data_IF_363807296229
#
_entry.id   IF_363807296229
#
_cell.length_a   1.000
_cell.length_b   1.000
_cell.length_c   1.000
_cell.angle_alpha   90.00
_cell.angle_beta   90.00
_cell.angle_gamma   90.00
#
_symmetry.space_group_name_H-M   'P 1'
#
loop_
_entity.id
_entity.type
_entity.pdbx_description
1 polymer ?
#
# COMPACT_ATOMS: atom_id res chain seq x y z
N UNK A 1 22.29 44.95 -25.28
CA UNK A 1 21.75 43.80 -24.31
C UNK A 1 20.29 42.98 -24.95
N UNK A 2 20.53 42.02 -26.18
CA UNK A 2 19.84 41.06 -26.64
C UNK A 2 19.08 40.37 -25.14
N UNK A 3 17.74 40.99 -25.25
CA UNK A 3 16.67 40.00 -24.47
C UNK A 3 16.97 38.33 -25.27
N UNK A 4 17.57 37.35 -24.76
CA UNK A 4 17.55 36.25 -24.89
C UNK A 4 16.26 35.15 -24.02
N UNK A 5 15.77 35.85 -25.37
CA UNK A 5 13.81 35.61 -25.03
C UNK A 5 13.64 34.13 -25.11
N UNK A 6 14.30 33.02 -24.05
CA UNK A 6 14.46 31.84 -23.59
C UNK A 6 12.26 31.57 -23.63
N UNK A 7 12.53 30.98 -24.85
CA UNK A 7 11.21 30.54 -25.75
C UNK A 7 10.79 29.78 -24.59
N UNK A 8 9.86 29.26 -23.64
CA UNK A 8 9.57 28.05 -22.80
C UNK A 8 8.81 26.95 -23.60
N UNK A 9 9.53 26.09 -23.77
CA UNK A 9 9.63 25.19 -24.26
C UNK A 9 7.82 24.15 -23.94
N UNK A 10 7.17 24.28 -25.51
CA UNK A 10 6.10 23.96 -25.80
C UNK A 10 5.91 22.52 -25.04
N UNK A 11 4.91 22.59 -24.23
CA UNK A 11 4.72 21.59 -23.45
C UNK A 11 4.26 20.20 -24.33
N UNK A 12 5.14 19.30 -24.06
CA UNK A 12 4.80 17.66 -24.56
C UNK A 12 3.71 16.92 -24.90
N UNK A 13 3.05 16.21 -25.59
CA UNK A 13 2.04 15.94 -25.66
C UNK A 13 1.51 14.92 -24.44
N UNK A 14 0.47 14.67 -23.95
CA UNK A 14 0.09 13.84 -22.35
C UNK A 14 -0.35 12.14 -23.35
N UNK A 15 -0.58 12.53 -24.14
CA UNK A 15 -1.11 11.17 -24.91
C UNK A 15 0.37 10.71 -25.43
N UNK A 16 0.39 9.29 -25.84
CA UNK A 16 1.95 8.55 -25.86
C UNK A 16 3.06 9.19 -25.51
N UNK A 17 3.27 10.26 -24.15
CA UNK A 17 4.59 10.32 -23.47
C UNK A 17 4.76 8.86 -22.87
N UNK A 18 6.07 8.70 -22.63
CA UNK A 18 7.10 7.95 -22.32
C UNK A 18 6.91 8.34 -20.45
N UNK A 19 7.03 9.27 -20.08
CA UNK A 19 6.62 9.38 -18.52
C UNK A 19 5.42 9.31 -18.33
N UNK A 20 4.45 9.05 -19.30
CA UNK A 20 3.02 8.87 -18.55
C UNK A 20 3.13 7.19 -18.28
N UNK A 21 3.49 6.74 -19.64
CA UNK A 21 4.41 5.16 -19.15
C UNK A 21 4.91 4.83 -18.20
N UNK A 22 6.04 5.36 -17.95
CA UNK A 22 6.58 4.85 -16.95
C UNK A 22 5.91 5.37 -15.39
N UNK A 23 4.92 6.63 -15.06
CA UNK A 23 3.83 6.39 -14.18
C UNK A 23 2.72 5.23 -13.87
N UNK A 24 2.37 4.98 -15.47
CA UNK A 24 1.23 3.65 -15.19
C UNK A 24 2.38 2.21 -14.93
N UNK A 25 3.42 2.07 -15.92
CA UNK A 25 4.34 0.56 -15.01
C UNK A 25 4.47 0.79 -13.71
N UNK A 26 4.83 2.21 -13.09
CA UNK A 26 5.22 2.09 -11.55
C UNK A 26 3.48 2.26 -10.81
N UNK A 27 2.69 2.50 -11.73
CA UNK A 27 1.33 2.11 -10.54
C UNK A 27 1.22 0.84 -10.53
N UNK A 28 1.09 -0.09 -11.34
CA UNK A 28 1.33 -1.64 -11.92
C UNK A 28 2.05 -2.29 -10.90
N UNK A 29 3.43 -1.65 -10.37
CA UNK A 29 4.35 -1.85 -9.13
C UNK A 29 3.64 -2.03 -8.18
N UNK A 30 2.36 -0.63 -7.66
CA UNK A 30 2.58 -0.13 -6.54
C UNK A 30 1.44 -1.21 -6.21
N UNK A 31 0.41 -1.82 -7.48
CA UNK A 31 -0.83 -3.04 -7.45
C UNK A 31 0.34 -3.97 -6.63
N UNK A 32 1.00 -4.43 -7.82
CA UNK A 32 1.91 -5.86 -7.19
C UNK A 32 2.16 -5.82 -6.00
N UNK A 33 3.09 -4.53 -5.33
CA UNK A 33 3.63 -4.39 -4.43
C UNK A 33 2.75 -4.65 -2.93
N UNK A 34 1.71 -3.84 -2.79
CA UNK A 34 0.29 -3.96 -1.96
C UNK A 34 -0.68 -5.31 -1.96
N UNK A 35 -0.22 -6.10 -3.19
CA UNK A 35 -1.15 -6.67 -3.22
C UNK A 35 -0.24 -8.30 -2.42
N UNK A 36 0.97 -8.00 -2.33
CA UNK A 36 1.90 -9.09 -1.77
C UNK A 36 1.84 -8.28 -0.52
N UNK A 37 1.96 -7.35 0.01
CA UNK A 37 1.89 -6.90 1.25
C UNK A 37 0.89 -7.34 2.44
N UNK A 38 -0.48 -7.73 1.78
CA UNK A 38 -1.88 -7.85 2.17
C UNK A 38 -1.96 -9.43 2.03
N UNK A 39 -1.35 -10.30 1.12
CA UNK A 39 -1.24 -11.41 0.99
C UNK A 39 -1.54 -12.66 2.75
N UNK A 40 -0.96 -11.67 3.58
CA UNK A 40 -0.64 -13.02 5.04
C UNK A 40 -1.97 -12.32 5.88
N UNK A 41 -2.44 -11.14 5.64
CA UNK A 41 -3.63 -10.60 6.40
C UNK A 41 -4.53 -11.25 5.80
N UNK A 42 -4.98 -11.60 4.47
CA UNK A 42 -6.25 -12.45 4.06
C UNK A 42 -5.88 -13.74 4.22
N UNK A 43 -4.44 -14.50 3.71
CA UNK A 43 -4.53 -15.71 4.25
C UNK A 43 -4.53 -16.14 5.50
N UNK A 44 -4.38 -15.29 6.66
CA UNK A 44 -4.69 -15.35 7.79
C UNK A 44 -6.02 -16.20 8.21
N UNK A 45 -6.93 -15.00 7.88
CA UNK A 45 -8.62 -15.66 7.90
C UNK A 45 -9.08 -17.53 7.16
N UNK A 46 -8.26 -17.63 6.38
CA UNK A 46 -8.27 -19.02 6.24
C UNK A 46 -7.10 -20.06 6.48
N UNK A 47 -5.84 -19.52 6.82
CA UNK A 47 -5.05 -20.46 7.58
C UNK A 47 -5.08 -21.29 8.57
N UNK A 48 -5.75 -20.01 9.63
CA UNK A 48 -5.64 -20.50 11.23
C UNK A 48 -7.04 -21.31 11.66
N UNK A 49 -6.78 -22.30 12.37
CA UNK A 49 -8.12 -22.88 12.99
C UNK A 49 -8.10 -22.12 14.16
N UNK A 50 -9.73 -21.31 13.61
CA UNK A 50 -10.58 -20.57 14.99
C UNK A 50 -10.76 -21.42 16.12
N UNK A 51 -11.42 -22.87 15.47
CA UNK A 51 -11.80 -23.64 16.61
C UNK A 51 -11.34 -24.43 18.11
N UNK A 52 -9.93 -24.21 17.61
CA UNK A 52 -8.83 -24.90 18.53
C UNK A 52 -8.31 -23.84 19.77
N UNK A 53 -8.93 -22.74 19.30
CA UNK A 53 -8.16 -20.92 20.30
C UNK A 53 -8.85 -20.77 20.59
N UNK A 54 -10.20 -20.80 20.62
CA UNK A 54 -11.63 -20.62 22.12
C UNK A 54 -11.51 -21.68 22.60
N UNK A 55 -10.71 -21.70 24.08
CA UNK A 55 -11.12 -22.98 25.65
C UNK A 55 -12.05 -22.63 25.89
N UNK A 56 -13.10 -21.75 25.67
CA UNK A 56 -14.17 -21.63 26.27
C UNK A 56 -15.19 -22.18 25.63
N UNK A 57 -14.77 -23.24 25.01
CA UNK A 57 -15.96 -24.00 23.57
C UNK A 57 -16.00 -25.39 24.53
N UNK A 58 -14.70 -25.62 24.84
CA UNK A 58 -14.67 -27.24 25.52
C UNK A 58 -14.94 -27.67 26.86
N UNK A 59 -15.55 -26.53 27.18
CA UNK A 59 -15.86 -26.85 28.52
C UNK A 59 -17.66 -26.90 28.58
N UNK A 60 -18.18 -27.28 27.63
CA UNK A 60 -19.72 -27.46 28.05
C UNK A 60 -19.90 -28.20 28.73
N UNK A 61 -20.19 -27.88 30.23
CA UNK A 61 -21.26 -28.37 30.92
C UNK A 61 -22.61 -28.00 30.47
N UNK A 62 -23.46 -29.05 30.95
CA UNK A 62 -25.04 -29.05 29.71
C UNK A 62 -26.09 -27.51 30.23
N UNK A 63 -25.55 -27.07 31.23
CA UNK A 63 -26.11 -26.31 32.15
C UNK A 63 -26.14 -24.77 31.83
N UNK A 64 -25.55 -24.18 30.63
CA UNK A 64 -25.74 -22.68 30.52
C UNK A 64 -26.41 -22.74 28.86
N UNK A 65 -27.60 -23.08 29.08
CA UNK A 65 -28.82 -21.73 28.14
C UNK A 65 -28.82 -20.83 28.16
N UNK A 66 -27.99 -19.98 28.17
CA UNK A 66 -28.09 -18.51 28.02
C UNK A 66 -26.68 -17.74 27.25
N UNK A 67 -26.50 -17.97 26.33
CA UNK A 67 -25.53 -16.97 25.41
C UNK A 67 -26.02 -16.66 24.30
N UNK A 68 -25.94 -15.54 23.40
CA UNK A 68 -26.37 -14.89 22.60
C UNK A 68 -27.70 -15.36 21.47
N UNK A 69 -28.50 -14.58 21.85
CA UNK A 69 -29.86 -14.80 21.19
C UNK A 69 -29.53 -13.68 20.23
N UNK A 70 -29.34 -12.55 20.36
CA UNK A 70 -29.03 -11.02 19.78
C UNK A 70 -28.39 -10.85 18.07
N UNK A 71 -27.56 -12.35 17.94
CA UNK A 71 -27.17 -12.54 16.77
C UNK A 71 -26.96 -14.07 16.18
N UNK A 72 -28.00 -14.67 15.33
CA UNK A 72 -27.44 -15.92 15.31
C UNK A 72 -26.32 -15.99 14.22
N UNK A 73 -25.30 -16.88 14.58
CA UNK A 73 -24.13 -17.53 13.66
C UNK A 73 -25.48 -17.96 12.44
N UNK A 74 -24.95 -17.48 11.45
CA UNK A 74 -25.50 -18.37 10.13
C UNK A 74 -25.55 -20.16 10.24
N UNK A 75 -26.30 -20.56 10.56
CA UNK A 75 -25.82 -22.21 11.28
C UNK A 75 -25.18 -23.31 9.64
N UNK A 76 -25.51 -22.80 8.64
CA UNK A 76 -24.75 -22.95 7.08
C UNK A 76 -23.69 -22.15 6.67
N UNK A 77 -22.77 -21.37 7.43
CA UNK A 77 -21.51 -21.23 6.92
C UNK A 77 -20.67 -22.15 7.09
N UNK A 78 -19.98 -22.66 6.18
CA UNK A 78 -19.38 -24.02 6.23
C UNK A 78 -17.90 -22.88 6.37
N UNK A 79 -17.13 -22.98 7.66
CA UNK A 79 -16.32 -22.38 8.31
C UNK A 79 -15.00 -23.58 7.73
N UNK A 80 -14.27 -22.31 6.81
CA UNK A 80 -13.07 -22.48 6.45
C UNK A 80 -12.26 -22.46 7.42
N UNK A 81 -11.58 -23.69 8.39
CA UNK A 81 -10.77 -24.41 9.28
C UNK A 81 -9.51 -24.57 8.66
N UNK A 82 -8.32 -23.53 8.90
CA UNK A 82 -7.12 -23.62 8.46
C UNK A 82 -6.86 -24.91 9.29
N UNK A 83 -5.53 -25.22 8.66
CA UNK A 83 -4.50 -26.75 9.32
C UNK A 83 -4.02 -25.80 10.42
N UNK A 84 -3.63 -24.67 10.98
CA UNK A 84 -2.61 -24.30 11.56
C UNK A 84 -3.19 -23.90 12.90
N UNK A 85 -3.08 -24.29 14.18
CA UNK A 85 -3.59 -23.64 15.72
C UNK A 85 -2.58 -22.76 16.06
N UNK A 86 -2.52 -21.62 15.09
CA UNK A 86 -1.78 -20.07 15.52
C UNK A 86 -2.58 -19.52 16.23
N UNK A 87 -2.04 -19.37 17.64
CA UNK A 87 -2.67 -17.96 18.54
C UNK A 87 -2.64 -16.79 18.40
N UNK A 88 -3.52 -15.82 18.62
CA UNK A 88 -3.52 -14.11 18.34
C UNK A 88 -2.30 -13.91 18.39
N UNK A 89 -1.24 -14.15 19.09
CA UNK A 89 0.17 -13.60 19.55
C UNK A 89 0.62 -13.83 18.46
N UNK A 90 0.78 -15.29 17.90
CA UNK A 90 1.61 -15.89 16.78
C UNK A 90 0.93 -15.01 15.67
N UNK A 91 -0.34 -14.53 15.42
CA UNK A 91 -0.69 -14.41 14.44
C UNK A 91 0.04 -12.92 14.21
N UNK A 92 0.16 -12.12 15.46
CA UNK A 92 0.28 -10.94 15.40
C UNK A 92 1.96 -10.44 15.04
N UNK A 93 2.74 -12.09 15.58
CA UNK A 93 4.40 -11.85 15.19
C UNK A 93 4.35 -11.98 13.56
N UNK A 94 3.76 -12.88 12.97
CA UNK A 94 4.24 -13.49 11.60
C UNK A 94 3.48 -12.12 10.73
N UNK A 95 2.60 -11.21 11.40
CA UNK A 95 2.22 -9.88 10.69
C UNK A 95 3.42 -8.87 10.90
N UNK A 96 3.82 -8.75 12.25
CA UNK A 96 4.83 -7.54 12.70
C UNK A 96 6.12 -7.81 11.72
N UNK A 97 6.42 -9.48 11.55
CA UNK A 97 7.92 -9.47 10.73
C UNK A 97 8.40 -8.80 10.02
N UNK A 98 7.37 -9.01 8.59
CA UNK A 98 7.29 -7.41 7.76
C UNK A 98 7.73 -6.19 7.74
N UNK A 99 7.37 -5.40 8.82
CA UNK A 99 7.44 -4.23 9.07
C UNK A 99 8.61 -3.90 9.84
N UNK A 100 9.52 -5.01 10.52
CA UNK A 100 10.25 -4.80 10.88
C UNK A 100 11.87 -5.04 10.01
N UNK A 101 11.34 -5.65 9.38
CA UNK A 101 11.75 -5.64 7.72
C UNK A 101 12.05 -4.30 6.83
N UNK A 102 10.80 -3.86 6.78
CA UNK A 102 10.72 -2.40 6.30
C UNK A 102 10.91 -1.60 6.44
N UNK A 103 11.11 -1.46 7.98
CA UNK A 103 11.72 -0.33 8.88
C UNK A 103 12.99 0.09 8.90
N UNK A 104 14.00 -0.98 8.36
CA UNK A 104 15.18 -1.15 8.56
C UNK A 104 15.71 -0.48 7.11
N UNK A 105 15.16 -1.20 5.98
CA UNK A 105 15.65 -0.71 4.67
C UNK A 105 14.94 0.61 4.07
N UNK A 106 14.13 1.31 4.90
CA UNK A 106 13.03 2.49 4.20
C UNK A 106 14.44 3.71 4.33
N UNK A 107 15.04 4.07 5.45
CA UNK A 107 16.00 5.20 4.97
C UNK A 107 17.25 5.00 4.10
N UNK A 108 18.16 3.41 4.73
CA UNK A 108 18.99 3.81 3.86
C UNK A 108 18.66 3.30 2.25
N UNK A 109 17.33 2.35 1.84
CA UNK A 109 16.68 2.50 0.38
C UNK A 109 16.89 3.77 -0.40
N UNK A 110 16.21 5.01 0.28
CA UNK A 110 16.25 6.43 -0.18
C UNK A 110 17.52 6.44 -0.74
N UNK A 111 19.23 6.05 -0.18
CA UNK A 111 20.43 6.70 -0.28
C UNK A 111 20.81 5.40 -1.80
N UNK A 112 21.07 4.07 -1.42
CA UNK A 112 20.93 3.10 -2.22
C UNK A 112 20.12 3.76 -3.58
N UNK A 113 18.80 3.49 -3.92
CA UNK A 113 17.86 4.42 -4.77
C UNK A 113 18.75 5.54 -5.60
N UNK A 114 19.43 6.68 -5.07
CA UNK A 114 19.99 7.75 -5.70
C UNK A 114 21.10 7.00 -6.21
N UNK A 115 22.19 6.28 -5.47
CA UNK A 115 23.36 5.91 -6.21
C UNK A 115 23.40 4.76 -6.65
N UNK A 116 22.93 3.46 -6.86
CA UNK A 116 22.39 2.74 -7.98
C UNK A 116 21.99 3.14 -8.68
N UNK A 117 20.61 4.07 -8.97
CA UNK A 117 19.97 3.92 -9.44
C UNK A 117 18.25 2.92 -9.41
N UNK A 118 16.99 3.96 -9.79
CA UNK A 118 15.83 3.03 -9.10
C UNK A 118 15.45 1.91 -10.02
N UNK A 119 16.21 1.46 -11.08
CA UNK A 119 15.63 0.34 -12.35
C UNK A 119 16.37 -0.55 -11.58
N UNK A 120 17.47 -0.87 -10.80
CA UNK A 120 18.03 -2.38 -10.83
C UNK A 120 17.17 -2.06 -9.04
N UNK A 121 16.92 -1.20 -8.36
CA UNK A 121 17.13 -1.59 -6.54
C UNK A 121 15.46 -1.66 -5.94
N UNK A 122 14.34 -1.08 -6.98
CA UNK A 122 12.79 -1.36 -7.40
C UNK A 122 12.74 -2.71 -8.27
N UNK A 123 13.49 -3.01 -9.29
CA UNK A 123 12.73 -4.24 -9.98
C UNK A 123 13.63 -5.47 -9.29
N UNK A 124 14.66 -5.78 -8.44
CA UNK A 124 15.47 -6.03 -7.70
C UNK A 124 14.25 -6.61 -6.06
N UNK A 125 14.26 -5.63 -5.53
CA UNK A 125 13.66 -5.68 -4.45
C UNK A 125 11.77 -6.15 -5.00
N UNK A 126 11.29 -6.25 -6.33
CA UNK A 126 10.13 -6.63 -6.46
C UNK A 126 10.26 -8.33 -6.49
N UNK A 127 11.92 -8.10 -7.21
CA UNK A 127 11.72 -9.97 -7.67
C UNK A 127 12.25 -11.14 -6.33
N UNK A 128 12.79 -10.63 -5.46
CA UNK A 128 13.71 -10.52 -4.19
C UNK A 128 11.76 -10.86 -3.33
N UNK A 129 11.23 -9.82 -3.39
CA UNK A 129 9.70 -10.22 -2.27
C UNK A 129 9.10 -11.50 -2.95
N UNK A 130 8.82 -10.92 -4.41
CA UNK A 130 7.71 -11.90 -5.33
C UNK A 130 8.62 -13.50 -5.02
N UNK A 131 10.35 -13.64 -4.78
CA UNK A 131 11.18 -14.95 -4.78
C UNK A 131 10.41 -15.75 -3.17
N UNK A 132 10.38 -14.67 -1.74
CA UNK A 132 10.30 -14.96 -0.78
C UNK A 132 8.93 -15.47 -0.60
N UNK A 133 8.01 -14.30 -1.05
CA UNK A 133 6.61 -14.63 -1.41
C UNK A 133 5.75 -16.38 -1.50
N UNK A 134 5.97 -16.52 -2.64
CA UNK A 134 6.09 -17.95 -2.73
C UNK A 134 7.01 -19.13 -1.86
N UNK A 135 7.49 -18.72 -1.33
CA UNK A 135 8.64 -19.77 -0.09
C UNK A 135 7.21 -19.68 1.32
N UNK A 136 6.55 -18.86 1.38
CA UNK A 136 5.53 -19.00 2.44
C UNK A 136 5.09 -19.70 3.02
N UNK A 137 4.34 -20.28 1.54
CA UNK A 137 3.17 -21.63 2.15
C UNK A 137 4.21 -22.33 2.35
N UNK A 138 5.27 -23.15 1.97
CA UNK A 138 6.47 -23.97 2.78
C UNK A 138 6.61 -23.66 3.73
N UNK A 139 7.03 -22.68 4.00
CA UNK A 139 7.66 -22.07 5.48
C UNK A 139 6.59 -22.32 6.31
N UNK A 140 5.29 -22.42 6.24
CA UNK A 140 4.21 -22.55 7.10
C UNK A 140 4.35 -23.89 7.29
N UNK A 141 4.07 -24.97 6.52
CA UNK A 141 4.31 -26.39 7.09
C UNK A 141 5.25 -27.09 8.10
N UNK A 142 6.21 -25.84 7.66
CA UNK A 142 7.52 -26.21 8.76
C UNK A 142 7.45 -25.64 9.82
N UNK A 143 7.17 -24.44 10.65
CA UNK A 143 7.04 -23.68 11.55
C UNK A 143 6.60 -21.91 11.35
N UNK A 144 5.69 -21.87 12.14
CA UNK A 144 5.57 -20.17 12.06
C UNK A 144 6.78 -19.17 12.07
N UNK A 145 8.01 -19.42 13.11
CA UNK A 145 9.02 -18.63 12.72
C UNK A 145 9.47 -18.69 11.15
N UNK A 146 9.51 -19.73 10.75
CA UNK A 146 10.35 -19.78 9.45
C UNK A 146 9.26 -18.43 8.37
N UNK A 147 7.94 -18.54 8.41
CA UNK A 147 6.94 -17.57 7.83
C UNK A 147 7.66 -16.39 8.22
N UNK A 148 7.74 -16.27 9.69
CA UNK A 148 8.39 -14.67 10.39
C UNK A 148 9.66 -14.46 9.83
N UNK A 149 10.82 -15.00 9.41
CA UNK A 149 11.93 -15.05 8.83
C UNK A 149 11.73 -14.49 7.74
N UNK A 150 10.89 -15.50 6.32
CA UNK A 150 10.64 -14.93 5.52
C UNK A 150 9.46 -13.81 4.91
N UNK A 151 9.24 -13.49 5.60
CA UNK A 151 7.95 -12.10 5.70
C UNK A 151 9.35 -10.62 6.20
N UNK A 152 9.94 -11.12 7.28
CA UNK A 152 11.03 -10.10 7.69
C UNK A 152 11.73 -9.90 6.17
N UNK A 153 12.33 -11.21 5.23
CA UNK A 153 13.01 -10.76 3.78
C UNK A 153 12.44 -10.69 2.59
N UNK A 154 10.87 -10.25 3.07
CA UNK A 154 9.89 -9.43 1.62
C UNK A 154 9.79 -7.97 2.62
N UNK A 155 9.62 -7.43 3.54
CA UNK A 155 9.53 -6.69 4.76
C UNK A 155 10.87 -5.80 3.61
N UNK A 156 12.55 -6.13 4.29
CA UNK A 156 13.57 -5.44 3.73
C UNK A 156 13.46 -5.30 2.61
N UNK A 157 12.87 -6.35 1.37
CA UNK A 157 12.75 -5.73 -0.04
C UNK A 157 12.21 -5.16 -0.59
N UNK A 158 10.67 -4.58 0.13
CA UNK A 158 9.78 -3.66 0.08
C UNK A 158 9.83 -2.47 0.93
N UNK A 159 10.92 -2.18 1.87
CA UNK A 159 11.20 -0.71 2.09
C UNK A 159 11.83 -0.21 1.43
N UNK A 160 12.56 -0.60 0.20
CA UNK A 160 13.17 0.69 -0.27
C UNK A 160 12.00 1.27 -2.04
N UNK A 161 11.02 0.86 -1.30
CA UNK A 161 10.04 1.39 -3.10
C UNK A 161 9.56 2.19 -2.87
N UNK A 162 9.47 2.62 -1.56
CA UNK A 162 8.72 4.28 -1.77
C UNK A 162 9.76 5.46 -1.84
N UNK A 163 10.82 5.05 -1.41
CA UNK A 163 12.24 5.86 -1.48
C UNK A 163 12.49 6.07 -3.18
N UNK A 164 12.16 4.57 -3.74
CA UNK A 164 12.57 4.51 -5.06
C UNK A 164 11.49 5.38 -6.50
N UNK A 165 10.12 5.54 -5.58
CA UNK A 165 8.84 5.69 -6.59
C UNK A 165 9.51 7.38 -6.48
N UNK A 166 10.03 8.32 -5.46
CA UNK A 166 10.41 9.91 -4.91
C UNK A 166 11.30 9.96 -6.28
N UNK A 167 12.77 9.14 -6.29
CA UNK A 167 13.50 9.35 -7.37
C UNK A 167 13.24 8.87 -8.64
N UNK A 168 12.63 8.22 -9.01
CA UNK A 168 11.82 8.37 -10.24
C UNK A 168 11.13 9.30 -10.86
N UNK A 169 10.32 10.04 -9.83
CA UNK A 169 9.19 11.29 -9.87
C UNK A 169 10.43 12.36 -10.03
N UNK A 170 11.40 12.36 -9.72
CA UNK A 170 12.49 13.22 -9.38
C UNK A 170 13.09 13.55 -10.61
N UNK A 171 13.49 12.32 -11.68
CA UNK A 171 14.35 12.34 -13.12
C UNK A 171 12.91 12.24 -14.31
N UNK A 172 12.08 11.80 -14.28
CA UNK A 172 11.38 11.97 -14.88
C UNK A 172 10.18 12.67 -14.83
N UNK A 173 9.64 13.30 -13.87
CA UNK A 173 8.81 14.05 -14.00
C UNK A 173 8.96 15.77 -13.61
N UNK A 174 8.32 16.33 -14.89
CA UNK A 174 8.16 18.08 -14.66
C UNK A 174 7.92 18.66 -12.99
N UNK A 175 8.45 19.45 -12.56
CA UNK A 175 7.77 19.70 -10.98
C UNK A 175 6.14 20.11 -10.80
N UNK A 176 5.75 20.43 -12.25
CA UNK A 176 4.15 21.23 -12.10
C UNK A 176 3.38 19.58 -12.33
N UNK A 177 4.17 18.67 -12.85
CA UNK A 177 3.34 17.43 -13.16
C UNK A 177 3.95 16.58 -12.17
N UNK A 178 4.81 16.49 -10.96
CA UNK A 178 5.18 15.60 -10.17
C UNK A 178 4.55 15.29 -9.52
N UNK A 179 3.56 15.88 -8.71
CA UNK A 179 2.54 15.63 -7.66
C UNK A 179 1.25 14.83 -8.45
N UNK A 180 1.03 15.06 -9.58
CA UNK A 180 -0.11 14.38 -10.34
C UNK A 180 0.34 12.59 -10.54
N UNK A 181 1.49 12.67 -11.04
CA UNK A 181 2.06 11.64 -11.76
C UNK A 181 2.60 10.80 -10.38
N UNK A 182 2.91 11.04 -9.02
CA UNK A 182 3.59 10.46 -7.84
C UNK A 182 1.93 10.28 -7.12
N UNK A 183 1.38 10.40 -7.51
CA UNK A 183 -0.59 10.87 -7.05
C UNK A 183 -0.68 9.41 -7.48
N UNK A 184 -1.05 9.31 -8.93
CA UNK A 184 -1.46 8.19 -9.79
C UNK A 184 -0.38 7.05 -9.36
N UNK A 185 0.71 7.00 -9.07
CA UNK A 185 1.37 5.66 -8.82
C UNK A 185 1.04 4.95 -7.64
N UNK A 186 0.71 6.41 -6.64
CA UNK A 186 0.29 5.89 -5.52
C UNK A 186 -0.94 5.22 -5.47
N UNK A 187 -1.57 5.59 -6.39
CA UNK A 187 -4.01 5.30 -6.38
C UNK A 187 -3.20 3.75 -6.82
N UNK A 188 -2.54 2.98 -7.25
CA UNK A 188 -2.32 1.50 -7.60
C UNK A 188 -2.10 0.46 -6.00
N UNK A 189 -1.91 1.42 -5.15
CA UNK A 189 -1.83 0.86 -3.52
C UNK A 189 -2.53 0.52 -3.57
N UNK A 190 -4.38 1.20 -3.29
CA UNK A 190 -5.43 0.92 -3.11
C UNK A 190 -6.55 -0.51 -4.20
N UNK A 191 -5.65 -0.32 -5.53
CA UNK A 191 -6.28 -1.22 -6.21
C UNK A 191 -5.47 -2.68 -6.09
N UNK A 192 -4.06 -2.68 -5.52
CA UNK A 192 -3.55 -3.90 -4.63
C UNK A 192 -4.70 -4.46 -3.79
N UNK A 193 -5.29 -4.02 -2.97
CA UNK A 193 -5.98 -3.89 -1.88
C UNK A 193 -7.02 -4.29 -1.83
N UNK A 194 -7.80 -4.02 -2.90
CA UNK A 194 -8.69 -4.07 -3.81
C UNK A 194 -8.99 -5.72 -4.38
N UNK A 195 -7.74 -6.23 -5.12
CA UNK A 195 -7.63 -7.32 -5.88
C UNK A 195 -7.50 -8.40 -5.14
N UNK A 196 -6.43 -8.14 -3.68
CA UNK A 196 -5.87 -8.91 -2.73
C UNK A 196 -6.85 -9.55 -2.21
N UNK A 197 -8.05 -8.44 -1.25
CA UNK A 197 -8.84 -8.78 -0.84
C UNK A 197 -10.19 -9.83 -1.15
N UNK A 198 -10.69 -9.18 -2.30
CA UNK A 198 -11.33 -9.89 -3.35
C UNK A 198 -11.53 -11.04 -4.30
N UNK A 199 -9.97 -11.10 -4.54
CA UNK A 199 -9.61 -12.16 -5.10
C UNK A 199 -9.22 -13.75 -3.92
N UNK A 200 -8.34 -12.90 -2.78
CA UNK A 200 -7.91 -13.41 -2.27
C UNK A 200 -9.00 -14.33 -1.37
N UNK A 201 -10.35 -13.86 -1.06
CA UNK A 201 -11.26 -14.52 -0.49
C UNK A 201 -11.90 -15.33 -1.14
N UNK A 202 -12.08 -15.49 -2.23
CA UNK A 202 -12.56 -16.35 -3.66
C UNK A 202 -11.43 -17.52 -3.51
N UNK A 203 -9.76 -17.33 -3.51
CA UNK A 203 -9.07 -18.32 -3.24
C UNK A 203 -8.87 -18.88 -2.21
N UNK A 204 -9.58 -18.73 -1.22
CA UNK A 204 -9.53 -19.46 0.13
C UNK A 204 -10.60 -20.43 -0.37
N UNK A 205 -11.60 -20.35 -0.96
CA UNK A 205 -12.67 -21.51 -1.40
C UNK A 205 -12.59 -22.31 -2.39
N UNK A 206 -11.54 -22.47 -2.94
CA UNK A 206 -10.94 -22.90 -3.73
C UNK A 206 -10.50 -24.57 -3.45
N UNK A 207 -10.66 -25.67 -3.71
CA UNK A 207 -10.35 -26.97 -3.08
C UNK A 207 -9.00 -27.18 -3.67
N UNK A 208 -8.59 -26.29 -4.69
CA UNK A 208 -7.25 -26.60 -5.31
C UNK A 208 -5.74 -25.74 -4.48
N UNK A 209 -4.88 -27.02 -3.94
CA UNK A 209 -3.85 -26.54 -3.23
C UNK A 209 -4.13 -26.25 -1.59
N UNK A 210 -5.15 -26.39 -1.36
CA UNK A 210 -5.56 -25.68 0.50
C UNK A 210 -6.23 -24.67 0.29
N UNK A 211 -6.58 -23.77 -0.99
CA UNK A 211 -7.04 -22.94 -1.22
C UNK A 211 -6.09 -21.18 -0.95
N UNK A 212 -5.45 -21.48 0.21
CA UNK A 212 -4.73 -19.92 1.07
C UNK A 212 -3.31 -20.32 0.55
N UNK A 213 -2.77 -21.29 0.01
CA UNK A 213 -1.39 -20.82 -0.72
C UNK A 213 -1.31 -20.36 -2.05
N UNK A 214 -2.49 -19.98 -2.78
CA UNK A 214 -2.85 -19.83 -3.93
C UNK A 214 -2.82 -18.24 -4.08
N UNK A 215 -2.59 -17.72 -2.95
CA UNK A 215 -2.86 -15.96 -2.49
C UNK A 215 -1.09 -15.68 -2.53
N UNK A 216 -0.38 -16.29 -1.94
CA UNK A 216 0.96 -16.04 -1.83
C UNK A 216 1.66 -16.59 -3.28
N UNK A 217 1.61 -17.34 -4.30
CA UNK A 217 1.75 -17.90 -5.15
C UNK A 217 1.14 -16.86 -6.25
N UNK A 218 0.19 -16.42 -6.69
CA UNK A 218 -0.12 -16.04 -7.63
C UNK A 218 0.05 -14.10 -7.35
N UNK A 219 0.43 -13.80 -6.00
CA UNK A 219 0.49 -12.42 -5.96
C UNK A 219 2.04 -12.06 -5.97
N UNK A 220 3.17 -13.72 -5.52
CA UNK A 220 4.21 -13.85 -5.42
C UNK A 220 4.89 -13.71 -7.32
N UNK A 221 3.89 -14.57 -7.91
CA UNK A 221 4.52 -14.99 -9.50
C UNK A 221 4.21 -13.01 -9.98
N UNK A 222 3.07 -12.57 -9.96
CA UNK A 222 2.73 -11.25 -10.47
C UNK A 222 3.97 -10.24 -9.88
N UNK A 223 4.40 -10.61 -8.61
CA UNK A 223 5.17 -9.61 -8.27
C UNK A 223 6.66 -9.41 -9.19
N UNK A 224 7.26 -10.75 -9.65
CA UNK A 224 8.24 -11.40 -10.23
C UNK A 224 7.91 -11.00 -11.71
N UNK A 225 7.13 -11.56 -12.26
CA UNK A 225 7.20 -11.08 -13.84
C UNK A 225 6.88 -9.32 -13.99
N UNK A 226 6.44 -8.39 -12.79
CA UNK A 226 6.76 -7.25 -12.87
C UNK A 226 8.19 -6.19 -12.79
N UNK A 227 8.76 -7.58 -11.73
CA UNK A 227 9.97 -6.91 -11.16
C UNK A 227 11.03 -7.26 -12.69
N UNK A 228 10.92 -8.08 -13.12
CA UNK A 228 11.92 -8.77 -14.51
C UNK A 228 11.02 -7.98 -15.71
N UNK A 229 10.33 -7.47 -15.80
CA UNK A 229 9.67 -6.27 -16.85
C UNK A 229 10.17 -5.20 -16.57
N UNK A 230 10.00 -4.70 -15.23
CA UNK A 230 10.61 -3.37 -14.69
C UNK A 230 11.86 -3.21 -15.32
N UNK A 231 12.97 -3.84 -15.11
CA UNK A 231 14.30 -4.13 -15.33
C UNK A 231 14.65 -3.76 -16.70
N UNK A 232 13.62 -4.16 -17.69
CA UNK A 232 13.80 -4.00 -19.43
C UNK A 232 13.50 -3.24 -19.25
N UNK A 233 11.86 -2.38 -19.09
CA UNK A 233 11.73 -1.44 -19.52
C UNK A 233 11.97 -0.17 -19.01
N UNK A 234 12.15 0.09 -17.95
CA UNK A 234 12.60 1.38 -17.18
C UNK A 234 14.56 1.50 -17.01
N UNK A 235 14.51 3.21 -17.43
CA UNK A 235 15.85 3.66 -17.75
C UNK A 235 15.87 4.19 -16.51
N UNK A 236 17.24 4.68 -15.68
CA UNK A 236 17.08 5.49 -14.54
C UNK A 236 17.29 7.47 -15.35
N UNK A 237 17.83 7.06 -16.20
CA UNK A 237 18.01 8.73 -16.99
C UNK A 237 16.83 8.73 -18.26
N UNK A 238 16.49 9.60 -18.49
CA UNK A 238 15.29 9.97 -19.45
C UNK A 238 16.54 10.18 -21.17
N UNK A 239 17.66 10.40 -21.04
CA UNK A 239 18.72 10.48 -22.03
C UNK A 239 19.14 9.03 -22.96
N UNK A 240 18.95 8.08 -21.84
CA UNK A 240 19.47 7.00 -22.36
C UNK A 240 18.21 5.76 -22.54
N UNK A 241 16.98 6.58 -22.28
CA UNK A 241 15.58 5.33 -22.98
C UNK A 241 15.40 5.86 -24.55
N UNK A 242 15.08 5.09 -25.24
CA UNK A 242 15.52 4.85 -26.45
C UNK A 242 13.93 4.75 -27.30
N UNK A 243 12.83 5.00 -26.46
CA UNK A 243 11.88 4.94 -27.39
C UNK A 243 10.87 6.47 -26.70
N UNK A 244 11.84 7.47 -26.17
CA UNK A 244 11.24 8.98 -25.99
C UNK A 244 11.76 9.70 -27.02
N UNK A 245 10.63 10.80 -27.48
CA UNK A 245 10.77 11.40 -28.09
C UNK A 245 11.47 12.91 -28.26
N UNK A 246 12.48 13.27 -29.20
CA UNK A 246 13.25 14.25 -29.17
C UNK A 246 12.65 15.60 -28.14
N UNK A 247 10.76 15.71 -28.85
CA UNK A 247 10.98 16.97 -27.86
C UNK A 247 10.51 16.60 -26.37
N UNK A 248 10.49 15.39 -25.76
CA UNK A 248 9.77 14.95 -24.56
C UNK A 248 11.14 15.19 -23.93
N UNK A 249 12.35 14.49 -24.64
CA UNK A 249 13.65 14.44 -23.72
C UNK A 249 14.02 15.68 -23.65
N UNK A 250 13.94 16.77 -24.64
CA UNK A 250 14.22 18.17 -24.16
C UNK A 250 13.30 18.92 -23.24
N UNK A 251 11.75 18.76 -23.37
CA UNK A 251 11.32 19.35 -22.15
C UNK A 251 11.27 18.66 -20.58
N UNK A 252 11.07 17.66 -20.54
CA UNK A 252 12.32 17.32 -19.70
C UNK A 252 13.98 17.34 -19.03
N UNK A 253 14.66 17.58 -19.66
CA UNK A 253 16.06 17.79 -19.68
C UNK A 253 15.99 19.23 -18.78
N UNK A 254 15.15 19.99 -19.73
CA UNK A 254 15.09 22.08 -19.78
C UNK A 254 14.86 22.29 -18.49
N UNK A 255 13.35 21.10 -18.10
CA UNK A 255 12.43 21.27 -16.70
C UNK A 255 13.63 20.44 -15.60
N UNK A 256 14.15 19.63 -15.93
CA UNK A 256 14.71 19.25 -14.51
C UNK A 256 16.55 19.86 -14.34
N UNK A 257 17.07 20.57 -15.88
CA UNK A 257 18.20 20.63 -15.30
C UNK A 257 18.29 21.68 -13.97
N UNK A 258 17.65 22.36 -14.22
CA UNK A 258 17.70 23.67 -13.00
C UNK A 258 18.04 23.04 -11.50
N UNK A 259 17.82 21.46 -11.57
CA UNK A 259 17.50 20.88 -10.41
C UNK A 259 18.53 19.95 -10.06
N UNK A 260 19.31 19.29 -10.86
CA UNK A 260 20.57 18.65 -11.52
C UNK A 260 22.02 19.18 -11.63
N UNK A 261 21.60 20.11 -12.14
CA UNK A 261 23.15 21.18 -12.84
C UNK A 261 23.67 22.12 -11.33
N UNK A 262 23.09 21.98 -9.90
CA UNK A 262 23.46 22.96 -9.00
C UNK A 262 24.31 21.86 -8.00
N UNK A 263 24.31 20.48 -8.56
CA UNK A 263 25.08 19.41 -7.76
C UNK A 263 26.16 18.45 -8.60
N UNK A 264 27.51 19.17 -8.30
CA UNK A 264 28.73 18.46 -8.66
C UNK A 264 28.73 17.00 -8.45
N UNK A 265 29.30 16.00 -8.99
CA UNK A 265 29.56 14.92 -8.78
C UNK A 265 30.33 14.31 -7.12
N UNK A 266 30.52 15.53 -6.88
CA UNK A 266 31.23 15.17 -5.17
C UNK A 266 30.62 15.67 -4.15
N UNK A 267 30.46 15.20 -3.16
CA UNK A 267 29.85 15.38 -1.95
C UNK A 267 28.54 15.96 -1.74
N UNK A 268 27.37 15.03 -1.97
CA UNK A 268 26.26 15.13 -1.37
C UNK A 268 25.76 15.04 0.09
N UNK A 269 26.64 15.91 1.17
CA UNK A 269 26.20 15.60 2.01
C UNK A 269 25.05 16.31 2.90
N UNK A 270 24.39 15.23 2.47
CA UNK A 270 22.51 15.17 3.84
C UNK A 270 22.61 16.49 4.20
N UNK A 271 22.19 17.68 4.81
CA UNK A 271 22.13 18.26 5.91
C UNK A 271 21.23 17.26 7.13
N UNK A 272 21.62 16.42 8.00
CA UNK A 272 20.94 15.57 8.71
C UNK A 272 20.72 16.27 10.30
N UNK A 273 21.47 17.12 10.58
CA UNK A 273 21.18 17.87 11.53
C UNK A 273 20.23 18.91 11.53
N UNK A 274 20.28 19.83 10.07
CA UNK A 274 19.56 20.80 10.07
C UNK A 274 17.91 19.80 9.79
N UNK A 275 17.80 18.78 9.21
CA UNK A 275 16.66 17.88 8.91
C UNK A 275 16.03 17.59 10.03
N UNK A 276 17.26 16.96 11.21
CA UNK A 276 16.40 16.11 12.21
C UNK A 276 16.16 17.76 13.66
N UNK A 277 16.89 18.51 13.54
CA UNK A 277 16.33 20.03 13.90
C UNK A 277 14.97 20.52 13.65
N UNK A 278 14.59 20.45 12.76
CA UNK A 278 13.47 20.98 11.87
C UNK A 278 12.06 20.90 12.49
N UNK A 279 11.57 22.16 13.15
CA UNK A 279 10.00 21.97 13.85
C UNK A 279 8.75 21.26 12.41
N UNK A 280 9.04 22.10 11.35
CA UNK A 280 7.91 21.37 10.39
C UNK A 280 8.72 20.00 9.89
N UNK A 281 9.74 19.11 9.95
CA UNK A 281 10.09 17.75 9.78
C UNK A 281 9.32 17.39 11.14
N UNK A 282 9.53 17.34 12.23
CA UNK A 282 8.70 16.47 13.18
C UNK A 282 7.26 16.80 12.95
N UNK A 283 6.69 17.82 13.10
CA UNK A 283 5.30 18.13 12.72
C UNK A 283 4.95 17.23 11.56
N UNK A 284 5.63 16.78 10.54
CA UNK A 284 4.97 15.72 9.40
C UNK A 284 5.25 14.79 10.09
N UNK A 285 6.60 14.18 10.56
CA UNK A 285 7.06 12.71 11.13
C UNK A 285 5.94 12.19 12.18
N UNK A 286 5.58 13.47 12.78
CA UNK A 286 4.44 12.90 13.60
C UNK A 286 2.77 12.71 13.11
N UNK A 287 2.33 13.57 12.11
CA UNK A 287 1.42 13.18 11.62
C UNK A 287 1.14 12.35 10.45
N UNK A 288 2.51 11.59 9.91
CA UNK A 288 2.31 10.64 9.01
C UNK A 288 2.35 9.68 9.86
N UNK A 289 2.78 9.17 11.13
CA UNK A 289 3.26 8.12 11.79
C UNK A 289 1.41 7.94 12.29
N UNK A 290 0.93 9.16 12.58
CA UNK A 290 -0.53 8.91 13.07
C UNK A 290 -1.72 8.37 12.01
N UNK A 291 -1.22 9.27 11.00
CA UNK A 291 -1.72 8.54 9.54
C UNK A 291 -1.58 7.27 9.14
N UNK A 292 -0.52 7.24 9.24
CA UNK A 292 -0.50 5.53 8.46
C UNK A 292 -0.90 4.55 9.86
N UNK A 293 -0.63 4.61 11.03
CA UNK A 293 -1.34 4.30 12.57
C UNK A 293 -2.70 3.63 12.60
N UNK A 294 -3.06 4.91 11.77
CA UNK A 294 -4.57 4.45 11.20
C UNK A 294 -5.07 4.18 10.39
N UNK A 295 -4.54 4.03 9.24
CA UNK A 295 -4.61 3.46 7.54
C UNK A 295 -4.32 2.14 8.04
N UNK A 296 -2.97 1.54 8.88
CA UNK A 296 -2.82 0.37 9.26
C UNK A 296 -3.74 -0.23 9.95
N UNK A 297 -4.83 0.15 10.55
CA UNK A 297 -5.08 -0.23 12.03
C UNK A 297 -6.36 -0.72 11.03
N UNK A 298 -6.83 0.29 10.17
CA UNK A 298 -7.63 -0.33 9.37
C UNK A 298 -7.92 -1.73 8.76
N UNK A 299 -6.58 -1.48 7.65
CA UNK A 299 -5.89 -2.29 6.85
C UNK A 299 -6.00 -3.96 7.16
N UNK A 300 -5.38 -3.60 8.58
CA UNK A 300 -5.18 -5.43 9.29
C UNK A 300 -6.64 -5.41 10.11
N UNK A 301 -7.58 -4.67 10.61
CA UNK A 301 -8.34 -4.87 11.58
C UNK A 301 -10.00 -5.43 10.47
N UNK A 302 -10.15 -4.75 9.17
CA UNK A 302 -11.11 -4.88 8.68
C UNK A 302 -12.14 -5.59 8.33
N UNK A 303 -10.79 -7.41 7.84
CA UNK A 303 -11.14 -8.44 7.56
C UNK A 303 -11.42 -9.51 8.70
N UNK A 304 -11.12 -9.20 9.61
CA UNK A 304 -10.80 -9.63 11.00
C UNK A 304 -12.52 -8.68 11.66
N UNK A 305 -12.61 -7.52 12.22
CA UNK A 305 -13.93 -7.35 12.20
C UNK A 305 -15.04 -7.55 11.67
N UNK A 306 -15.12 -7.89 10.50
CA UNK A 306 -16.01 -8.30 9.53
C UNK A 306 -16.47 -9.73 9.50
N UNK A 307 -15.65 -10.73 10.07
CA UNK A 307 -15.46 -11.82 9.84
C UNK A 307 -16.14 -12.33 11.65
N UNK A 308 -15.54 -11.46 13.01
CA UNK A 308 -15.12 -12.02 14.29
C UNK A 308 -16.47 -11.22 14.50
N UNK A 309 -16.80 -10.25 14.41
CA UNK A 309 -18.04 -8.98 15.11
C UNK A 309 -18.92 -9.07 13.89
N UNK A 310 -18.79 -8.98 12.62
CA UNK A 310 -20.75 -8.47 11.72
C UNK A 310 -20.46 -9.83 11.51
N UNK A 311 -19.83 -11.26 11.63
CA UNK A 311 -20.58 -12.42 11.19
C UNK A 311 -20.69 -12.29 9.96
N UNK A 312 -20.17 -11.86 9.28
CA UNK A 312 -20.22 -12.05 7.57
C UNK A 312 -19.67 -14.03 6.71
N UNK A 313 -20.02 -13.97 5.70
CA UNK A 313 -19.72 -15.27 5.35
C UNK A 313 -18.43 -14.94 4.68
N UNK A 314 -17.19 -15.88 4.61
CA UNK A 314 -16.09 -15.74 4.42
C UNK A 314 -16.19 -15.20 2.33
N UNK A 315 -17.17 -15.46 1.83
CA UNK A 315 -17.17 -15.12 0.45
C UNK A 315 -18.03 -13.73 0.24
N UNK A 316 -18.70 -13.35 1.17
CA UNK A 316 -19.05 -12.31 1.15
C UNK A 316 -18.26 -10.99 2.06
N UNK A 317 -17.56 -11.77 2.54
CA UNK A 317 -16.38 -10.90 3.39
C UNK A 317 -15.37 -10.36 2.69
N UNK A 318 -14.87 -10.90 1.79
CA UNK A 318 -14.03 -10.69 0.38
C UNK A 318 -14.38 -9.09 -0.64
N UNK A 319 -15.32 -9.17 -0.79
CA UNK A 319 -15.62 -7.97 -1.42
C UNK A 319 -16.87 -7.00 -0.96
N UNK A 320 -17.35 -7.23 0.67
CA UNK A 320 -17.29 -6.35 1.16
C UNK A 320 -16.34 -5.55 1.97
N UNK A 321 -14.95 -6.30 2.75
CA UNK A 321 -14.15 -5.95 2.53
C UNK A 321 -13.07 -5.11 1.46
N UNK A 322 -13.33 -5.30 0.27
CA UNK A 322 -12.43 -4.53 -0.67
C UNK A 322 -13.20 -3.35 -1.17
N UNK A 323 -14.58 -2.96 -0.61
CA UNK A 323 -15.13 -1.88 -1.00
C UNK A 323 -14.71 -0.76 -0.31
N UNK A 324 -14.37 -0.62 1.09
CA UNK A 324 -13.92 0.68 1.11
C UNK A 324 -12.86 1.39 0.37
N UNK A 325 -11.50 0.26 -0.07
CA UNK A 325 -10.55 0.52 -0.94
C UNK A 325 -10.71 1.00 -2.40
N UNK A 326 -12.08 0.78 -2.65
CA UNK A 326 -12.14 1.39 -3.96
C UNK A 326 -13.08 2.52 -3.99
N UNK A 327 -13.78 2.81 -2.87
CA UNK A 327 -13.91 4.01 -2.39
C UNK A 327 -12.66 5.20 -2.27
N UNK A 328 -12.11 4.72 -1.53
CA UNK A 328 -10.55 5.34 -0.94
C UNK A 328 -9.62 6.00 -2.65
N UNK A 329 -9.21 4.46 -3.96
CA UNK A 329 -8.85 4.86 -4.68
C UNK A 329 -9.56 5.97 -5.47
N UNK A 330 -11.26 6.35 -5.73
CA UNK A 330 -11.79 7.24 -5.93
C UNK A 330 -11.08 8.37 -5.65
N UNK A 331 -11.77 8.72 -4.46
CA UNK A 331 -11.15 9.50 -3.35
C UNK A 331 -9.87 9.85 -3.35
N UNK A 332 -8.93 9.71 -3.69
CA UNK A 332 -7.60 9.90 -3.37
C UNK A 332 -7.44 10.34 -5.05
N UNK A 333 -7.95 10.12 -6.05
CA UNK A 333 -7.33 10.91 -7.43
C UNK A 333 -8.48 12.11 -7.51
N UNK A 334 -9.51 11.88 -7.29
CA UNK A 334 -10.64 13.33 -6.99
C UNK A 334 -9.71 14.29 -5.59
N UNK A 335 -9.71 14.04 -4.75
CA UNK A 335 -9.28 14.70 -3.81
C UNK A 335 -7.59 15.39 -4.05
N UNK A 336 -6.89 14.59 -4.65
CA UNK A 336 -6.00 14.92 -6.01
C UNK A 336 -6.03 16.59 -6.89
N UNK A 337 -7.33 16.12 -7.45
CA UNK A 337 -7.91 16.95 -8.51
C UNK A 337 -8.42 18.62 -7.90
N UNK A 338 -9.43 17.96 -6.83
CA UNK A 338 -10.10 19.19 -6.16
C UNK A 338 -8.95 20.08 -5.39
N UNK A 339 -7.73 19.45 -4.91
CA UNK A 339 -6.66 20.22 -4.01
C UNK A 339 -5.79 21.11 -4.91
N UNK A 340 -5.31 20.55 -6.41
CA UNK A 340 -4.75 21.34 -7.67
C UNK A 340 -5.74 22.38 -7.59
N UNK A 341 -6.70 22.37 -8.64
CA UNK A 341 -7.91 23.47 -8.68
C UNK A 341 -8.01 24.34 -7.53
N UNK A 342 -8.13 24.24 -6.12
CA UNK A 342 -7.95 25.36 -5.23
C UNK A 342 -6.37 26.05 -5.33
N UNK A 343 -5.47 25.10 -5.36
CA UNK A 343 -4.47 25.88 -5.72
C UNK A 343 -4.20 27.30 -7.18
N UNK A 344 -4.32 25.96 -8.34
CA UNK A 344 -4.63 26.94 -9.51
C UNK A 344 -5.48 28.26 -9.57
N UNK A 345 -7.43 27.89 -9.09
CA UNK A 345 -7.64 29.11 -9.04
C UNK A 345 -6.98 30.19 -7.47
N UNK A 346 -6.45 30.24 -6.87
CA UNK A 346 -5.70 30.61 -6.07
C UNK A 346 -6.95 30.86 -5.04
N UNK A 347 -7.66 30.10 -4.83
CA UNK A 347 -8.96 30.28 -3.54
C UNK A 347 -7.96 30.24 -1.78
N UNK A 348 -6.76 29.66 -2.09
CA UNK A 348 -6.28 28.93 -0.99
C UNK A 348 -5.06 29.01 -1.25
N UNK A 349 -3.83 29.60 -0.48
CA UNK A 349 -2.03 28.94 -0.28
C UNK A 349 -2.13 27.58 -0.59
N UNK A 350 -0.47 27.19 -1.06
CA UNK A 350 -0.63 25.48 -1.55
C UNK A 350 -0.43 24.90 0.14
N UNK A 351 0.12 26.01 1.45
CA UNK A 351 0.11 25.44 2.40
C UNK A 351 -1.30 25.09 3.52
N UNK A 352 -2.07 25.94 3.34
CA UNK A 352 -3.48 26.28 3.48
C UNK A 352 -4.43 25.02 3.36
N UNK A 353 -4.11 24.37 1.63
CA UNK A 353 -4.58 23.56 1.59
C UNK A 353 -4.25 22.57 1.66
N UNK A 354 -2.68 22.28 1.58
CA UNK A 354 -2.24 21.31 2.37
C UNK A 354 -2.30 20.95 3.95
N UNK A 355 -2.78 21.78 4.50
CA UNK A 355 -3.45 21.39 6.52
C UNK A 355 -4.72 21.57 6.53
N UNK A 356 -5.65 21.47 5.33
CA UNK A 356 -7.05 21.77 5.22
C UNK A 356 -7.34 19.78 4.89
N UNK A 357 -6.49 19.49 3.90
CA UNK A 357 -6.66 18.32 4.04
C UNK A 357 -6.28 17.09 5.00
N UNK A 358 -5.29 17.52 5.74
CA UNK A 358 -4.61 17.29 6.49
C UNK A 358 -5.15 17.08 7.82
N UNK A 359 -5.86 18.31 7.98
CA UNK A 359 -7.25 17.49 8.93
C UNK A 359 -8.19 17.17 9.02
N UNK A 360 -8.46 17.77 7.59
CA UNK A 360 -10.04 16.58 6.99
C UNK A 360 -9.49 15.09 7.05
N UNK A 361 -7.89 14.57 6.71
CA UNK A 361 -8.33 12.98 6.46
C UNK A 361 -7.61 12.42 7.23
N UNK A 362 -7.43 13.63 8.64
CA UNK A 362 -7.55 12.88 9.91
C UNK A 362 -8.57 12.57 10.69
N UNK A 363 -9.08 13.62 10.70
CA UNK A 363 -10.16 13.92 12.07
C UNK A 363 -11.87 13.54 11.93
N UNK A 364 -12.17 13.29 10.22
CA UNK A 364 -12.67 12.08 9.66
C UNK A 364 -12.87 10.82 9.95
N UNK A 365 -11.87 10.50 10.04
CA UNK A 365 -11.84 9.13 9.94
C UNK A 365 -11.94 8.35 11.71
N UNK A 366 -11.33 9.71 12.68
CA UNK A 366 -11.26 9.26 14.26
C UNK A 366 -12.61 9.70 14.63
N UNK A 367 -13.70 10.16 14.20
CA UNK A 367 -14.44 10.31 14.12
C UNK A 367 -15.70 9.44 13.64
N UNK A 368 -15.23 8.64 12.85
CA UNK A 368 -16.36 7.45 12.24
C UNK A 368 -15.47 6.28 13.05
N UNK A 369 -14.15 5.95 13.64
CA UNK A 369 -13.84 4.62 14.27
C UNK A 369 -14.37 4.90 15.79
N UNK A 370 -14.91 5.96 15.65
CA UNK A 370 -15.59 5.57 17.83
C UNK A 370 -17.12 5.84 17.04
N UNK A 371 -17.41 6.17 16.76
CA UNK A 371 -18.74 5.89 15.71
C UNK A 371 -18.85 4.49 15.52
N UNK A 372 -18.25 3.48 15.22
CA UNK A 372 -17.78 1.93 14.74
C UNK A 372 -17.89 1.35 16.12
N UNK A 373 -17.52 1.99 17.58
CA UNK A 373 -17.26 0.88 18.72
C UNK A 373 -18.56 1.12 19.11
N UNK A 374 -19.56 1.66 18.85
CA UNK A 374 -21.02 1.58 19.30
C UNK A 374 -21.71 0.75 18.46
N UNK A 375 -21.49 -0.01 17.20
CA UNK A 375 -22.10 -0.66 16.63
C UNK A 375 -22.31 -2.02 17.25
N UNK A 376 -23.43 -2.62 16.82
CA UNK A 376 -23.83 -3.97 17.24
C UNK A 376 -24.21 -4.78 15.71
N UNK A 377 -23.90 -6.49 15.91
CA UNK A 377 -24.09 -7.07 14.72
C UNK A 377 -25.49 -6.70 14.17
N UNK A 378 -26.89 -6.69 14.76
CA UNK A 378 -28.20 -6.21 14.51
C UNK A 378 -28.05 -5.05 13.57
N UNK A 379 -27.32 -4.14 13.28
CA UNK A 379 -26.70 -2.70 12.33
C UNK A 379 -25.56 -3.11 11.33
N UNK A 380 -25.23 -4.35 11.18
CA UNK A 380 -23.93 -4.29 10.16
C UNK A 380 -23.77 -3.58 8.82
N UNK A 381 -24.90 -3.75 8.37
CA UNK A 381 -25.13 -2.92 6.66
C UNK A 381 -24.40 -1.36 7.54
N UNK A 382 -25.06 -0.99 8.11
CA UNK A 382 -24.91 0.55 8.83
C UNK A 382 -23.31 0.32 9.37
N UNK A 383 -22.89 -0.39 10.00
CA UNK A 383 -20.95 -0.93 10.62
C UNK A 383 -20.24 -0.31 9.18
N UNK A 384 -20.68 -1.81 7.86
CA UNK A 384 -20.09 -1.08 6.81
C UNK A 384 -19.75 0.08 6.30
N UNK A 385 -21.24 0.31 5.69
CA UNK A 385 -21.03 2.12 5.60
C UNK A 385 -20.38 3.39 6.07
N UNK A 386 -20.34 2.87 7.52
CA UNK A 386 -19.36 3.90 8.38
C UNK A 386 -18.07 3.17 7.99
N UNK A 387 -17.63 2.43 8.61
CA UNK A 387 -16.17 1.70 7.83
C UNK A 387 -15.63 2.38 6.58
N UNK A 388 -16.37 2.21 5.89
CA UNK A 388 -15.85 2.56 4.32
C UNK A 388 -15.61 4.31 4.18
N UNK A 389 -16.75 5.12 5.05
CA UNK A 389 -16.76 6.29 4.99
C UNK A 389 -15.66 6.48 5.45
N UNK A 390 -15.46 5.73 6.78
CA UNK A 390 -14.10 5.74 7.39
C UNK A 390 -12.75 5.68 6.93
N UNK A 391 -12.51 4.96 6.05
CA UNK A 391 -11.43 4.53 5.23
C UNK A 391 -11.22 5.54 4.00
N UNK A 392 -12.72 5.99 3.71
CA UNK A 392 -12.18 6.90 2.65
C UNK A 392 -11.52 8.23 2.54
N UNK A 393 -11.86 8.50 4.01
CA UNK A 393 -11.04 9.46 3.87
C UNK A 393 -9.35 10.24 4.77
N UNK A 394 -9.40 8.67 5.15
CA UNK A 394 -7.55 8.54 5.46
C UNK A 394 -6.50 8.73 4.39
#
# INVERSE_FOLDING_TARGET
MEEINIEQPKSAPFICSIRVAVAFVGFLGMVAHYSQKISIGMALVCMVNHSSIDPLKNSFNPSVTQINTDCPLLNNTVKIEGPYPWTKNIQGLVLGGYFWGYLITEVPGGYLAGVYGARLIFGGAMIIAGAFSILIPWGASLHWGVVWFLRLIVGLAHGVIWPCMTVIMSHWAPPDERGKLLGFMNAGAQIGNVVTLSIGGLMCSWSFAGGWPLIFYSTGIMGLIWGIFWIFFYTDSPRHQHCISNREKDYITHATQGQLSNHSENEFKAPWKAILTSKACWALFVTHTCNNWGTYTFLTSIPKYMAEVLKFDIKSNGLLSSLPYIIFWLNINISGAVADMIIQKKILTRTQTRKLFNVLGNLFPALFVIGLAFMTCKIKYFAVALLTIGVTFT
#
